data_IF_809484109867
#
_entry.id   IF_809484109867
#
_cell.length_a   1.000
_cell.length_b   1.000
_cell.length_c   1.000
_cell.angle_alpha   90.00
_cell.angle_beta   90.00
_cell.angle_gamma   90.00
#
_symmetry.space_group_name_H-M   'P 1'
#
loop_
_entity.id
_entity.type
_entity.pdbx_description
1 polymer ?
#
# COMPACT_ATOMS: atom_id res chain seq x y z
N UNK A 1 -4.73 8.36 -26.98
CA UNK A 1 -5.60 9.70 -25.82
C UNK A 1 -4.80 11.09 -25.66
N UNK A 2 -5.42 11.58 -25.33
CA UNK A 2 -5.17 12.82 -24.77
C UNK A 2 -4.56 13.76 -24.01
N UNK A 3 -4.07 14.79 -23.19
CA UNK A 3 -3.60 14.91 -21.99
C UNK A 3 -4.26 15.03 -20.95
N UNK A 4 -5.45 15.47 -21.39
CA UNK A 4 -7.03 15.86 -20.20
C UNK A 4 -7.37 14.40 -19.57
N UNK A 5 -7.65 13.88 -21.17
CA UNK A 5 -8.26 12.05 -20.60
C UNK A 5 -7.32 11.64 -19.78
N UNK A 6 -6.16 11.70 -19.98
CA UNK A 6 -4.84 10.53 -19.48
C UNK A 6 -4.78 11.17 -17.62
N UNK A 7 -5.02 12.69 -17.80
CA UNK A 7 -5.36 13.31 -16.44
C UNK A 7 -6.78 12.94 -15.35
N UNK A 8 -7.71 13.02 -16.76
CA UNK A 8 -8.98 12.74 -15.79
C UNK A 8 -8.84 11.16 -15.02
N UNK A 9 -8.35 9.94 -16.03
CA UNK A 9 -8.08 8.85 -15.26
C UNK A 9 -7.65 8.63 -14.53
N UNK A 10 -6.74 9.40 -14.68
CA UNK A 10 -5.05 9.30 -12.96
C UNK A 10 -6.04 9.88 -12.03
N UNK A 11 -6.86 11.08 -11.84
CA UNK A 11 -7.29 11.58 -11.14
C UNK A 11 -8.61 11.32 -10.21
N UNK A 12 -9.15 10.35 -11.07
CA UNK A 12 -10.06 9.43 -10.62
C UNK A 12 -10.10 8.09 -9.97
N UNK A 13 -8.71 7.29 -10.53
CA UNK A 13 -8.08 6.29 -9.99
C UNK A 13 -7.41 6.59 -8.65
N UNK A 14 -6.80 7.46 -8.67
CA UNK A 14 -6.73 7.88 -7.12
C UNK A 14 -7.65 8.03 -5.99
N UNK A 15 -8.50 8.91 -6.54
CA UNK A 15 -9.60 9.34 -5.38
C UNK A 15 -10.37 7.59 -5.33
N UNK A 16 -10.71 6.69 -6.07
CA UNK A 16 -10.73 5.71 -5.69
C UNK A 16 -10.42 5.06 -4.78
N UNK A 17 -9.39 4.78 -5.23
CA UNK A 17 -7.84 4.40 -3.92
C UNK A 17 -8.03 5.21 -2.55
N UNK A 18 -8.04 6.23 -2.58
CA UNK A 18 -8.36 6.84 -1.39
C UNK A 18 -9.38 7.13 -0.62
N UNK A 19 -10.87 6.33 -1.31
CA UNK A 19 -12.30 6.66 -0.83
C UNK A 19 -11.91 5.19 -0.14
N UNK A 20 -11.45 4.13 -1.11
CA UNK A 20 -11.32 2.76 -0.50
C UNK A 20 -10.10 2.73 1.09
N UNK A 21 -9.29 3.52 1.22
CA UNK A 21 -8.63 3.59 2.19
C UNK A 21 -8.92 4.28 3.54
N UNK A 22 -9.54 5.69 2.79
CA UNK A 22 -11.00 5.51 4.66
C UNK A 22 -12.12 5.24 4.98
N UNK A 23 -12.31 3.80 3.65
CA UNK A 23 -14.03 3.70 4.54
C UNK A 23 -12.93 2.15 4.73
N UNK A 24 -11.88 1.69 4.89
CA UNK A 24 -11.15 0.81 5.89
C UNK A 24 -10.77 1.61 6.78
N UNK A 25 -10.25 3.01 7.30
CA UNK A 25 -10.13 3.50 8.25
C UNK A 25 -11.57 3.61 8.97
N UNK A 26 -12.76 4.04 8.95
CA UNK A 26 -13.79 3.99 9.57
C UNK A 26 -14.23 2.30 10.13
N UNK A 27 -14.11 1.30 9.60
CA UNK A 27 -14.13 0.00 9.71
C UNK A 27 -13.15 0.09 10.60
N UNK A 28 -12.34 0.02 10.57
CA UNK A 28 -11.12 -0.46 11.93
C UNK A 28 -10.61 0.49 12.85
N UNK A 29 -12.12 1.07 13.35
CA UNK A 29 -11.85 2.49 13.98
C UNK A 29 -10.96 2.24 15.51
N UNK A 30 -9.76 2.07 14.93
CA UNK A 30 -9.04 1.68 15.97
C UNK A 30 -8.15 2.59 15.77
N UNK A 31 -7.39 2.64 17.07
CA UNK A 31 -6.35 3.70 16.82
C UNK A 31 -5.06 3.80 16.10
N UNK A 32 -4.69 2.34 15.73
CA UNK A 32 -3.44 1.91 15.07
C UNK A 32 -4.12 1.94 14.19
N UNK A 33 -4.10 2.29 12.75
CA UNK A 33 -4.42 1.74 11.55
C UNK A 33 -3.34 0.91 11.10
N UNK A 34 -2.40 0.20 11.58
CA UNK A 34 -1.13 -0.60 10.96
C UNK A 34 -1.73 -1.54 12.32
N UNK A 35 -2.47 -2.07 12.31
CA UNK A 35 -2.69 -2.97 13.76
C UNK A 35 -2.82 -4.20 13.07
N UNK A 36 -3.32 -4.88 11.70
CA UNK A 36 -3.78 -5.64 11.18
C UNK A 36 -2.30 -6.38 10.67
N UNK A 37 -1.31 -5.20 10.47
CA UNK A 37 0.21 -5.79 10.06
C UNK A 37 0.98 -6.28 10.91
N UNK A 38 0.89 -5.58 12.27
CA UNK A 38 1.45 -5.90 13.35
C UNK A 38 1.39 -7.11 14.13
N UNK A 39 0.02 -7.56 13.79
CA UNK A 39 -0.67 -8.73 14.44
C UNK A 39 -0.37 -9.89 13.31
N UNK A 40 -0.27 -9.41 12.25
CA UNK A 40 0.50 -10.49 10.94
C UNK A 40 1.97 -10.90 11.37
N UNK A 41 2.53 -10.05 11.95
CA UNK A 41 4.33 -9.38 11.91
C UNK A 41 4.70 -10.81 13.02
N UNK A 42 3.87 -10.40 14.07
CA UNK A 42 3.66 -11.03 15.17
C UNK A 42 3.90 -12.82 15.45
N UNK A 43 2.57 -13.35 14.15
CA UNK A 43 1.81 -14.28 13.66
C UNK A 43 3.25 -15.38 13.01
N UNK A 44 3.64 -14.33 12.32
CA UNK A 44 4.78 -14.76 11.28
C UNK A 44 6.33 -15.06 11.74
N UNK A 45 6.51 -14.15 13.04
CA UNK A 45 7.79 -13.98 13.53
C UNK A 45 8.31 -13.30 12.42
N UNK A 46 7.78 -12.15 11.99
CA UNK A 46 8.46 -11.11 11.39
C UNK A 46 8.40 -9.69 11.53
N UNK A 47 9.10 -8.59 10.35
CA UNK A 47 8.59 -7.36 10.30
C UNK A 47 7.41 -7.39 10.17
N UNK A 48 6.85 -5.97 10.41
CA UNK A 48 5.25 -5.51 9.57
C UNK A 48 5.31 -4.79 8.27
N UNK A 49 6.38 -5.03 7.70
CA UNK A 49 7.15 -4.26 6.53
C UNK A 49 6.88 -5.78 5.61
N UNK A 50 7.78 -6.92 6.18
CA UNK A 50 7.73 -8.41 5.80
C UNK A 50 6.62 -8.87 5.50
N UNK A 51 5.52 -8.60 6.59
CA UNK A 51 4.45 -9.09 6.70
C UNK A 51 3.45 -8.45 5.49
N UNK A 52 3.37 -7.06 5.50
CA UNK A 52 2.69 -6.28 4.45
C UNK A 52 3.60 -7.03 2.80
N UNK A 53 4.48 -6.98 2.66
CA UNK A 53 5.18 -7.58 1.35
C UNK A 53 4.39 -8.69 0.96
N UNK A 54 4.17 -9.85 2.00
CA UNK A 54 3.62 -11.27 1.79
C UNK A 54 1.97 -11.14 1.15
N UNK A 55 1.24 -10.00 2.06
CA UNK A 55 0.01 -9.23 1.54
C UNK A 55 -0.02 -8.93 0.03
N UNK A 56 1.13 -8.18 -0.21
CA UNK A 56 1.05 -7.41 -1.44
C UNK A 56 1.13 -8.40 -2.50
N UNK A 57 1.98 -9.55 -2.19
CA UNK A 57 2.59 -10.34 -3.48
C UNK A 57 1.47 -10.77 -4.06
N UNK A 58 0.33 -11.09 -3.37
CA UNK A 58 -0.38 -12.10 -4.41
C UNK A 58 -1.56 -10.76 -5.25
N UNK A 59 -1.47 -9.68 -4.83
CA UNK A 59 -2.55 -8.21 -5.73
C UNK A 59 -1.22 -8.29 -7.16
N UNK A 60 0.10 -8.47 -6.64
CA UNK A 60 0.99 -7.91 -7.88
C UNK A 60 0.51 -9.28 -8.78
N UNK A 61 0.32 -10.15 -8.29
CA UNK A 61 0.39 -11.82 -8.97
C UNK A 61 -0.96 -11.74 -9.85
N UNK A 62 -1.99 -11.22 -9.01
CA UNK A 62 -3.24 -11.03 -9.71
C UNK A 62 -3.29 -9.79 -10.69
N UNK A 63 -2.59 -8.73 -11.09
CA UNK A 63 -2.30 -7.88 -12.13
C UNK A 63 -1.62 -8.50 -12.95
N UNK A 64 -0.46 -9.43 -13.25
CA UNK A 64 0.19 -9.90 -14.13
C UNK A 64 -0.67 -10.85 -14.26
N UNK A 65 -1.31 -11.41 -13.88
CA UNK A 65 -2.22 -12.45 -14.54
C UNK A 65 -3.49 -11.87 -15.15
N UNK A 66 -4.00 -10.73 -15.20
CA UNK A 66 -4.50 -9.60 -16.44
C UNK A 66 -3.67 -9.60 -17.23
N UNK A 67 -2.80 -9.18 -17.34
CA UNK A 67 -1.56 -8.76 -18.29
C UNK A 67 -1.75 -10.04 -19.04
N UNK A 68 -1.14 -10.72 -18.63
CA UNK A 68 -0.91 -12.18 -19.66
C UNK A 68 -2.60 -12.63 -20.20
N UNK A 69 -3.78 -12.53 -19.32
CA UNK A 69 -5.05 -13.08 -19.98
C UNK A 69 -5.35 -12.01 -21.31
N UNK A 70 -5.12 -10.79 -20.89
CA UNK A 70 -5.20 -9.57 -22.46
C UNK A 70 -4.26 -10.22 -23.23
N UNK A 71 -3.28 -10.64 -22.75
CA UNK A 71 -1.97 -10.90 -23.79
C UNK A 71 -2.86 -12.08 -25.14
N UNK A 72 -3.13 -12.71 -24.38
CA UNK A 72 -4.04 -13.73 -25.06
C UNK A 72 -5.37 -14.07 -25.58
N UNK A 73 -6.07 -12.39 -26.05
CA UNK A 73 -7.05 -11.69 -26.35
C UNK A 73 -8.14 -11.94 -25.88
N UNK A 74 -8.11 -12.30 -24.41
CA UNK A 74 -9.53 -12.84 -23.42
C UNK A 74 -9.65 -11.53 -23.15
N UNK A 75 -11.06 -11.37 -22.95
CA UNK A 75 -11.66 -10.01 -22.48
C UNK A 75 -11.88 -9.96 -20.91
N UNK A 76 -11.40 -8.77 -20.95
CA UNK A 76 -11.29 -8.92 -19.06
C UNK A 76 -12.34 -7.29 -18.91
N UNK A 77 -13.25 -6.99 -18.03
CA UNK A 77 -14.01 -6.16 -18.04
C UNK A 77 -13.03 -5.43 -17.04
N UNK A 78 -13.59 -4.16 -17.35
CA UNK A 78 -12.60 -2.76 -16.52
C UNK A 78 -12.37 -2.11 -15.35
N UNK A 79 -13.55 -2.87 -14.66
CA UNK A 79 -14.14 -3.19 -13.01
C UNK A 79 -12.81 -4.18 -12.70
N UNK A 80 -12.72 -5.23 -13.25
CA UNK A 80 -11.92 -6.16 -12.82
C UNK A 80 -10.02 -5.83 -12.78
N UNK A 81 -10.07 -4.63 -13.85
CA UNK A 81 -9.25 -4.23 -14.07
C UNK A 81 -8.59 -3.19 -12.76
N UNK A 82 -9.42 -3.02 -12.83
CA UNK A 82 -9.25 -1.48 -12.09
C UNK A 82 -9.39 -1.59 -10.45
N UNK A 83 -10.48 -3.14 -10.07
CA UNK A 83 -10.20 -3.51 -8.33
C UNK A 83 -8.30 -4.25 -8.60
N UNK A 84 -8.06 -4.97 -9.42
CA UNK A 84 -6.70 -5.19 -9.05
C UNK A 84 -5.44 -4.72 -8.93
N UNK A 85 -5.87 -3.64 -9.86
CA UNK A 85 -4.69 -2.33 -10.01
C UNK A 85 -5.00 -1.44 -8.92
N UNK A 86 -6.41 -1.19 -8.09
CA UNK A 86 -6.03 -0.41 -7.10
C UNK A 86 -6.05 -0.83 -5.49
N UNK A 87 -5.88 -2.67 -5.79
CA UNK A 87 -5.06 -3.29 -4.49
C UNK A 87 -3.79 -3.17 -4.62
N UNK A 88 -2.74 -2.77 -5.73
CA UNK A 88 -1.66 -3.13 -5.76
C UNK A 88 -1.40 -1.77 -5.03
N UNK A 89 -2.00 -0.53 -5.79
CA UNK A 89 -2.06 0.90 -5.43
C UNK A 89 -1.48 1.05 -3.57
N UNK A 90 -3.08 0.55 -3.18
CA UNK A 90 -3.43 0.39 -1.99
C UNK A 90 -2.36 0.11 -0.63
N UNK A 91 -1.88 -1.26 -1.17
CA UNK A 91 -0.67 -1.89 -0.81
C UNK A 91 0.44 -0.76 -0.47
N UNK A 92 0.91 -0.18 -1.93
CA UNK A 92 2.11 0.64 -2.11
C UNK A 92 1.80 1.84 -1.45
N UNK A 93 0.71 2.39 -0.64
CA UNK A 93 0.57 3.19 0.14
C UNK A 93 0.58 2.66 1.22
N UNK A 94 0.06 1.72 1.50
CA UNK A 94 0.28 1.38 3.16
C UNK A 94 1.61 1.30 3.03
N UNK A 95 2.38 0.71 2.27
CA UNK A 95 3.70 0.40 2.57
C UNK A 95 4.78 1.77 2.86
N UNK A 96 4.19 2.96 1.77
CA UNK A 96 4.24 4.04 2.28
C UNK A 96 4.69 4.83 3.68
N UNK A 97 3.56 4.23 4.29
CA UNK A 97 2.92 5.27 5.19
C UNK A 97 4.01 4.07 6.45
N UNK A 98 3.97 3.01 6.28
CA UNK A 98 4.66 1.79 7.56
C UNK A 98 6.32 2.34 7.35
N UNK A 99 6.79 2.61 6.05
CA UNK A 99 7.91 2.86 5.72
C UNK A 99 8.69 4.76 6.80
N UNK A 100 7.70 5.42 6.27
CA UNK A 100 7.53 7.18 6.82
C UNK A 100 7.95 6.75 8.71
N UNK A 101 6.51 6.01 9.18
CA UNK A 101 6.47 5.87 10.41
C UNK A 101 7.49 5.24 10.92
N UNK A 102 8.00 3.66 10.36
CA UNK A 102 9.32 3.62 10.97
C UNK A 102 10.76 4.60 10.87
N UNK A 103 10.85 5.39 10.30
CA UNK A 103 11.77 6.22 9.98
C UNK A 103 11.57 7.49 10.66
N UNK A 104 10.37 7.93 10.95
CA UNK A 104 9.85 8.96 11.79
C UNK A 104 10.26 8.85 13.70
N UNK A 105 9.74 7.06 13.84
CA UNK A 105 10.22 6.66 15.32
C UNK A 105 11.86 6.40 15.59
N UNK A 106 12.54 6.17 14.56
CA UNK A 106 14.38 5.98 14.60
C UNK A 106 14.81 7.23 14.78
N UNK A 107 14.35 8.07 13.82
CA UNK A 107 14.99 9.31 13.50
C UNK A 107 14.82 10.62 15.04
N UNK A 108 13.38 9.77 15.36
CA UNK A 108 13.41 10.77 17.00
C UNK A 108 14.12 9.98 18.30
N UNK A 109 14.13 9.07 18.09
CA UNK A 109 14.99 8.10 18.61
C UNK A 109 16.19 8.32 19.12
N UNK A 110 16.92 8.56 17.57
CA UNK A 110 18.01 9.05 17.55
C UNK A 110 18.34 10.44 18.09
N UNK A 111 17.32 11.22 17.61
CA UNK A 111 17.63 13.07 18.22
C UNK A 111 17.30 12.92 20.20
N UNK A 112 17.03 12.02 20.97
CA UNK A 112 16.80 11.90 21.96
C UNK A 112 17.76 11.14 22.78
N UNK A 113 18.66 10.91 21.73
CA UNK A 113 20.21 10.17 22.17
C UNK A 113 21.05 11.54 22.74
N UNK A 114 21.84 10.88 23.92
CA UNK A 114 22.26 12.31 24.78
C UNK A 114 23.41 12.05 23.90
N UNK A 115 23.72 13.33 24.01
CA UNK A 115 25.00 13.66 22.71
C UNK A 115 25.41 13.48 22.53
N UNK A 116 25.67 13.79 21.81
CA UNK A 116 25.83 13.55 20.63
C UNK A 116 26.52 12.64 20.31
N UNK A 117 26.54 12.01 20.84
CA UNK A 117 27.03 10.64 19.78
C UNK A 117 27.00 10.96 18.66
N UNK A 118 25.96 11.74 18.24
CA UNK A 118 25.41 11.57 17.07
C UNK A 118 26.16 12.01 16.37
N UNK A 119 26.67 13.23 16.67
CA UNK A 119 26.63 13.77 16.11
C UNK A 119 27.22 13.38 14.91
N UNK A 120 27.43 13.21 14.61
CA UNK A 120 27.69 12.39 13.44
C UNK A 120 27.25 13.26 12.56
#
# INVERSE_FOLDING_TARGET
MTSDKFNEVISDRIQKCLDTLGVKADEYATEDRLHNFNVAAELQNCTPITALAGMMAKHTVSVYDLIQRHEKDEHIPIELWREKIGDSINYLLLLTAMVEGEQAARYSGEKEKPDGEDKG
#
